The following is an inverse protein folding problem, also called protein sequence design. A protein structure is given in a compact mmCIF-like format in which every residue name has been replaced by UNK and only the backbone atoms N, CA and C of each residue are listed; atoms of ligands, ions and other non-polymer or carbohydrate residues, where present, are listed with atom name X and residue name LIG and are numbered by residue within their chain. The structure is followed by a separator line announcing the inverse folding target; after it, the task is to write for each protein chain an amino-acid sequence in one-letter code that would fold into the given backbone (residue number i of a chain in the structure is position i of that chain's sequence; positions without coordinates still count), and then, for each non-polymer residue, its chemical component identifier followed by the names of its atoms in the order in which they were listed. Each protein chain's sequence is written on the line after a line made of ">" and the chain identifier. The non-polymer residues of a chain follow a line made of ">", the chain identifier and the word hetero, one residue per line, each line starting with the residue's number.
data_IF_014280553829
#
_entry.id   IF_014280553829
#
_cell.length_a   1.000
_cell.length_b   1.000
_cell.length_c   1.000
_cell.angle_alpha   90.00
_cell.angle_beta   90.00
_cell.angle_gamma   90.00
#
_symmetry.space_group_name_H-M   'P 1'
#
loop_
_entity.id
_entity.type
_entity.pdbx_description
1 polymer ?
#
# COMPACT_ATOMS: atom_id res chain seq x y z
N UNK A 1 -23.29 -17.86 50.36
CA UNK A 1 -23.92 -17.30 49.20
C UNK A 1 -22.26 -16.56 48.75
N UNK A 2 -21.72 -17.07 47.96
CA UNK A 2 -20.22 -16.69 47.17
C UNK A 2 -20.70 -15.70 45.91
N UNK A 3 -20.45 -14.30 45.87
CA UNK A 3 -20.46 -13.30 44.94
C UNK A 3 -19.62 -13.41 44.26
N UNK A 4 -19.47 -14.59 42.84
CA UNK A 4 -18.14 -14.22 41.92
C UNK A 4 -18.43 -12.99 41.79
N UNK A 5 -17.52 -12.42 41.57
CA UNK A 5 -17.43 -10.55 40.93
C UNK A 5 -16.86 -11.14 39.16
N UNK A 6 -17.46 -10.69 38.50
CA UNK A 6 -17.34 -10.41 37.06
C UNK A 6 -15.63 -10.52 36.70
N UNK A 7 -14.73 -11.12 36.52
CA UNK A 7 -13.43 -10.99 36.07
C UNK A 7 -13.36 -10.04 34.98
N UNK A 8 -13.49 -8.80 34.73
CA UNK A 8 -13.33 -8.38 33.81
C UNK A 8 -11.53 -8.25 33.05
N UNK A 9 -11.73 -8.89 32.40
CA UNK A 9 -10.72 -9.36 30.95
C UNK A 9 -10.25 -8.43 30.57
N UNK A 10 -9.48 -7.51 30.88
CA UNK A 10 -9.45 -6.46 30.04
C UNK A 10 -8.36 -7.49 28.50
N UNK A 11 -9.30 -7.51 27.27
CA UNK A 11 -8.99 -7.76 25.95
C UNK A 11 -7.83 -6.68 25.61
N UNK A 12 -6.46 -7.92 26.05
CA UNK A 12 -5.49 -6.86 25.62
C UNK A 12 -5.31 -6.99 24.10
N UNK A 13 -6.14 -5.95 23.49
CA UNK A 13 -5.75 -4.98 22.22
C UNK A 13 -4.39 -5.21 21.44
N UNK A 14 -4.14 -6.54 20.97
CA UNK A 14 -2.91 -7.29 20.37
C UNK A 14 -3.03 -5.91 19.05
N UNK A 15 -2.14 -5.12 18.81
CA UNK A 15 -2.21 -4.28 17.91
C UNK A 15 -1.77 -5.28 16.61
N UNK A 16 -2.85 -5.01 15.81
CA UNK A 16 -2.86 -5.81 14.40
C UNK A 16 -1.47 -5.99 13.87
N UNK A 17 -0.97 -4.77 13.82
CA UNK A 17 0.65 -5.03 13.22
C UNK A 17 1.64 -5.02 14.08
N UNK A 18 3.05 -5.73 14.36
CA UNK A 18 4.39 -6.00 15.07
C UNK A 18 4.84 -4.41 14.72
N UNK A 19 5.57 -3.82 15.34
CA UNK A 19 6.44 -2.50 15.56
C UNK A 19 7.28 -2.58 14.20
N UNK A 20 8.14 -3.67 13.81
CA UNK A 20 8.72 -3.19 12.32
C UNK A 20 7.82 -2.87 11.62
N UNK A 21 6.87 -3.70 11.00
CA UNK A 21 5.62 -3.19 10.48
C UNK A 21 5.17 -2.01 10.18
N UNK A 22 5.10 -1.46 11.85
CA UNK A 22 4.37 0.01 12.14
C UNK A 22 5.37 1.32 11.67
N UNK A 23 6.67 0.80 11.93
CA UNK A 23 7.92 1.59 11.28
C UNK A 23 7.82 1.51 9.74
N UNK A 24 8.04 0.05 8.94
CA UNK A 24 8.29 0.35 7.69
C UNK A 24 6.91 1.36 7.12
N UNK A 25 5.98 1.08 7.48
CA UNK A 25 4.75 1.94 7.12
C UNK A 25 5.41 3.45 7.55
N UNK A 26 5.63 4.25 8.40
CA UNK A 26 5.66 5.19 8.70
C UNK A 26 7.07 5.33 8.05
N UNK A 27 8.10 5.05 7.75
CA UNK A 27 9.06 5.18 7.13
C UNK A 27 9.62 5.39 5.75
N UNK A 28 8.28 4.63 4.88
CA UNK A 28 8.04 4.76 3.60
C UNK A 28 7.06 5.76 3.32
N UNK A 29 5.91 6.68 4.26
CA UNK A 29 5.36 7.82 4.26
C UNK A 29 6.22 8.75 4.45
N UNK A 30 7.26 8.82 5.03
CA UNK A 30 8.27 9.61 5.47
C UNK A 30 8.98 9.90 4.00
N UNK A 31 9.30 9.25 2.97
CA UNK A 31 9.70 10.01 1.62
C UNK A 31 8.77 10.58 0.92
N UNK A 32 7.46 10.66 1.43
CA UNK A 32 6.90 12.22 0.29
C UNK A 32 6.53 12.83 0.94
N UNK A 33 5.95 13.93 0.37
CA UNK A 33 5.40 15.21 1.26
C UNK A 33 3.50 15.55 0.50
N UNK A 34 2.96 16.34 1.38
CA UNK A 34 1.50 16.91 0.72
C UNK A 34 0.90 16.19 0.32
N UNK A 35 -0.07 16.18 -0.52
CA UNK A 35 -1.30 15.43 -1.17
C UNK A 35 -0.45 14.30 -1.95
N UNK A 36 0.59 13.71 -2.38
CA UNK A 36 1.05 12.71 -2.66
C UNK A 36 1.17 11.91 -1.23
N UNK A 37 1.60 12.67 -0.40
CA UNK A 37 1.65 11.48 1.11
C UNK A 37 0.39 11.18 1.50
N UNK A 38 -0.20 12.18 1.48
CA UNK A 38 -2.23 12.12 1.95
C UNK A 38 -2.28 10.60 1.09
N UNK A 39 -2.41 10.26 -0.45
CA UNK A 39 -3.03 10.02 -0.98
C UNK A 39 -1.99 8.36 -0.71
N UNK A 40 -1.28 8.11 -0.62
CA UNK A 40 -0.54 7.07 -0.17
C UNK A 40 -0.98 6.62 1.74
N UNK A 41 -1.04 7.47 2.10
CA UNK A 41 -1.60 6.98 3.87
C UNK A 41 -2.88 6.52 3.34
N UNK A 42 -4.13 7.33 2.57
CA UNK A 42 -5.39 6.75 2.48
C UNK A 42 -4.97 5.33 2.10
N UNK A 43 -3.90 5.05 0.63
CA UNK A 43 -3.89 3.60 0.22
C UNK A 43 -3.71 2.98 1.09
N UNK A 44 -2.92 3.31 1.91
CA UNK A 44 -2.22 2.18 2.70
C UNK A 44 -3.09 1.86 3.78
N UNK A 45 -4.08 2.63 4.33
CA UNK A 45 -4.50 2.72 5.43
C UNK A 45 -5.58 1.66 4.78
N UNK A 46 -6.39 1.83 3.69
CA UNK A 46 -7.34 0.87 2.93
C UNK A 46 -6.61 -0.63 3.18
N UNK A 47 -5.44 -0.29 2.72
CA UNK A 47 -4.76 -2.30 2.41
C UNK A 47 -4.98 -2.97 3.75
N UNK A 48 -4.15 -2.34 4.77
CA UNK A 48 -3.82 -2.67 6.21
C UNK A 48 -4.99 -3.04 6.62
N UNK A 49 -6.50 -1.95 7.07
CA UNK A 49 -7.64 -2.69 7.48
C UNK A 49 -7.73 -3.44 6.59
N UNK A 50 -8.35 -4.10 5.42
CA UNK A 50 -8.41 -5.01 4.47
C UNK A 50 -7.81 -6.24 5.10
N UNK A 51 -6.28 -6.18 5.74
CA UNK A 51 -5.45 -7.35 5.63
C UNK A 51 -5.97 -7.49 7.34
N UNK A 52 -5.82 -6.69 8.16
CA UNK A 52 -6.59 -6.97 9.63
C UNK A 52 -8.08 -7.55 10.60
N UNK A 53 -8.93 -7.00 8.82
CA UNK A 53 -10.29 -7.80 9.10
C UNK A 53 -10.08 -9.11 8.81
N UNK A 54 -9.20 -9.61 7.68
CA UNK A 54 -9.07 -11.21 7.16
C UNK A 54 -7.53 -11.56 8.59
N UNK A 55 -7.00 -11.57 9.19
CA UNK A 55 -5.85 -12.03 9.93
C UNK A 55 -4.54 -11.81 9.62
N UNK A 56 -4.26 -10.81 8.57
CA UNK A 56 -3.23 -10.84 8.15
C UNK A 56 -2.17 -10.28 8.19
N UNK A 57 -0.44 -10.74 8.66
CA UNK A 57 0.02 -10.48 8.74
C UNK A 57 0.46 -9.43 7.31
N UNK A 58 1.09 -8.27 7.52
CA UNK A 58 1.59 -7.19 6.48
C UNK A 58 2.49 -8.11 5.97
N UNK A 59 3.82 -8.64 6.87
CA UNK A 59 4.79 -8.91 5.91
C UNK A 59 4.61 -10.51 5.69
N UNK A 60 3.24 -11.00 6.05
CA UNK A 60 3.21 -12.83 5.69
C UNK A 60 1.85 -12.10 3.96
N UNK A 61 1.68 -11.07 4.06
CA UNK A 61 1.00 -10.97 2.60
C UNK A 61 1.59 -11.84 1.83
N UNK A 62 0.96 -12.37 0.49
CA UNK A 62 1.28 -13.08 -0.53
C UNK A 62 0.71 -12.24 -1.69
N UNK A 63 0.96 -13.30 -2.96
CA UNK A 63 0.46 -12.20 -4.21
C UNK A 63 -0.62 -12.67 -4.17
N UNK A 64 -1.27 -13.65 -3.88
CA UNK A 64 -2.98 -14.14 -3.88
C UNK A 64 -4.01 -12.99 -3.42
N UNK A 65 -3.01 -12.61 -2.33
CA UNK A 65 -3.75 -11.77 -1.00
C UNK A 65 -4.12 -10.30 -1.79
N UNK A 66 -2.92 -9.94 -2.24
CA UNK A 66 -3.11 -8.39 -2.98
C UNK A 66 -3.70 -8.81 -4.27
N UNK A 67 -3.65 -9.64 -5.02
CA UNK A 67 -5.19 -9.93 -5.88
C UNK A 67 -6.19 -9.99 -5.89
N UNK A 68 -6.72 -10.76 -4.28
CA UNK A 68 -7.64 -10.51 -3.33
C UNK A 68 -8.36 -9.27 -3.15
N UNK A 69 -7.31 -8.74 -2.82
CA UNK A 69 -7.42 -7.06 -2.52
C UNK A 69 -8.18 -6.36 -3.85
N UNK A 70 -7.10 -6.34 -4.72
CA UNK A 70 -8.08 -5.79 -6.12
C UNK A 70 -8.92 -6.40 -6.82
N UNK A 71 -9.51 -7.70 -6.60
CA UNK A 71 -10.78 -8.08 -6.80
C UNK A 71 -11.97 -7.51 -5.78
N UNK A 72 -11.54 -7.36 -4.27
CA UNK A 72 -12.50 -6.87 -3.54
C UNK A 72 -12.84 -5.46 -3.74
N UNK A 73 -11.87 -4.49 -4.55
CA UNK A 73 -12.10 -3.13 -4.82
C UNK A 73 -13.10 -3.36 -6.18
N UNK A 74 -12.51 -4.15 -7.26
CA UNK A 74 -13.76 -4.20 -8.40
C UNK A 74 -15.09 -4.09 -8.30
N UNK A 75 -14.77 -5.13 -7.26
CA UNK A 75 -16.80 -5.60 -6.76
C UNK A 75 -17.30 -4.60 -6.14
N UNK A 76 -16.45 -3.56 -5.18
CA UNK A 76 -17.07 -2.48 -4.84
C UNK A 76 -17.09 -1.66 -5.76
N UNK A 77 -16.74 -1.44 -6.94
CA UNK A 77 -17.22 -0.53 -7.89
C UNK A 77 -16.02 0.25 -8.17
N UNK A 78 -15.06 0.15 -7.47
CA UNK A 78 -13.85 1.20 -7.40
C UNK A 78 -13.63 1.28 -9.08
N UNK A 79 -12.85 2.89 -9.23
CA UNK A 79 -12.73 2.56 -11.08
C UNK A 79 -11.05 1.85 -11.03
N UNK A 80 -11.20 1.19 -12.03
CA UNK A 80 -9.74 0.50 -12.82
C UNK A 80 -8.53 1.40 -12.16
N UNK A 81 -8.67 3.08 -12.54
CA UNK A 81 -7.45 3.95 -12.18
C UNK A 81 -7.30 4.10 -10.85
N UNK A 82 -8.72 3.86 -9.99
CA UNK A 82 -8.00 3.45 -8.60
C UNK A 82 -7.42 2.45 -7.75
N UNK A 83 -7.96 1.52 -8.86
CA UNK A 83 -7.38 0.16 -8.30
C UNK A 83 -5.79 0.07 -8.67
N UNK A 84 -5.61 0.87 -9.99
CA UNK A 84 -3.82 0.47 -10.38
C UNK A 84 -3.35 1.45 -9.02
N UNK A 85 -3.90 2.76 -9.03
CA UNK A 85 -3.20 3.45 -8.18
C UNK A 85 -2.91 2.55 -6.77
N UNK A 86 -3.69 2.40 -6.03
CA UNK A 86 -3.60 1.57 -4.75
C UNK A 86 -2.70 0.41 -5.09
N UNK A 87 -2.66 -0.42 -6.17
CA UNK A 87 -1.58 -1.55 -6.32
C UNK A 87 -0.37 -0.85 -6.73
N UNK A 88 0.02 -0.05 -6.98
CA UNK A 88 0.68 1.10 -7.08
C UNK A 88 2.07 1.23 -5.95
N UNK A 89 1.05 1.60 -4.82
CA UNK A 89 1.30 2.67 -4.00
C UNK A 89 1.73 1.33 -2.90
N UNK A 90 1.29 -0.03 -2.85
CA UNK A 90 0.95 -1.03 -2.54
C UNK A 90 2.27 -1.88 -2.80
N UNK A 91 2.82 -1.64 -4.25
CA UNK A 91 4.10 -2.38 -4.67
C UNK A 91 5.62 -1.30 -4.31
N UNK A 92 5.04 -0.39 -4.05
CA UNK A 92 6.01 1.03 -3.83
C UNK A 92 6.28 0.75 -2.12
N UNK A 93 5.61 0.32 -1.46
CA UNK A 93 5.81 0.06 -0.07
C UNK A 93 6.80 -1.60 0.54
N UNK A 94 5.88 -2.35 -0.77
CA UNK A 94 7.01 -3.67 -0.43
C UNK A 94 8.18 -3.64 -1.08
N UNK A 95 8.59 -2.85 -2.05
CA UNK A 95 9.72 -2.69 -2.34
C UNK A 95 10.89 -1.64 -1.38
N UNK A 96 10.04 -0.77 -0.87
CA UNK A 96 11.03 0.05 0.10
C UNK A 96 10.99 -0.93 1.52
N UNK A 97 10.49 -2.12 1.35
CA UNK A 97 10.52 -3.39 2.57
C UNK A 97 11.39 -4.07 2.43
N UNK A 98 11.66 -4.27 1.15
CA UNK A 98 13.19 -5.72 0.49
C UNK A 98 14.02 -4.13 0.65
N UNK A 99 14.03 -3.24 0.04
CA UNK A 99 15.35 -2.01 0.28
C UNK A 99 15.84 -1.84 1.77
N UNK A 100 14.86 -1.97 2.24
CA UNK A 100 15.25 -1.96 3.80
C UNK A 100 15.51 -3.62 4.71
N UNK A 101 15.55 -4.17 4.23
CA UNK A 101 16.00 -5.48 4.29
C UNK A 101 14.76 -6.02 5.34
N UNK A 102 14.09 -6.18 5.19
CA UNK A 102 12.42 -6.29 6.17
C UNK A 102 12.08 -7.27 5.63
N UNK A 103 11.90 -7.56 4.63
CA UNK A 103 11.91 -8.64 3.18
C UNK A 103 12.60 -8.98 2.40
N UNK A 104 13.14 -10.31 2.08
CA UNK A 104 13.24 -10.91 1.10
C UNK A 104 13.20 -10.41 -0.50
N UNK A 105 11.57 -10.73 -0.58
CA UNK A 105 11.19 -10.99 -1.82
C UNK A 105 9.46 -9.75 -1.31
N UNK A 106 9.42 -9.06 -2.55
CA UNK A 106 8.14 -8.40 -2.86
C UNK A 106 7.23 -9.21 -3.06
N UNK A 107 5.60 -9.22 -1.99
CA UNK A 107 4.88 -10.10 -2.55
C UNK A 107 3.88 -9.02 -3.95
N UNK A 108 4.15 -8.03 -3.79
CA UNK A 108 3.50 -7.62 -5.07
C UNK A 108 3.91 -7.31 -6.39
N UNK A 109 5.47 -7.69 -6.59
CA UNK A 109 6.65 -7.97 -7.97
C UNK A 109 5.42 -8.15 -9.05
N UNK A 110 4.74 -9.13 -8.98
CA UNK A 110 4.57 -9.46 -10.28
C UNK A 110 2.92 -9.78 -10.21
N UNK A 111 2.53 -8.93 -9.04
CA UNK A 111 0.70 -8.65 -9.17
C UNK A 111 0.27 -7.92 -10.55
N UNK A 112 -0.66 -8.51 -11.15
CA UNK A 112 -1.52 -8.22 -12.46
C UNK A 112 -2.17 -7.10 -11.90
N UNK A 113 -1.75 -5.78 -12.67
CA UNK A 113 -2.71 -4.42 -12.68
C UNK A 113 -3.67 -4.49 -13.99
N UNK A 114 -4.89 -3.94 -13.56
CA UNK A 114 -5.72 -3.67 -14.57
C UNK A 114 -5.18 -2.94 -15.60
N UNK A 115 -5.72 -2.80 -16.76
CA UNK A 115 -5.13 -2.58 -17.91
C UNK A 115 -6.19 -0.61 -17.72
N UNK A 116 -5.50 0.32 -17.28
CA UNK A 116 -6.46 1.06 -18.07
C UNK A 116 -6.46 1.86 -19.42
N UNK A 117 -7.64 1.10 -20.10
CA UNK A 117 -7.38 2.12 -21.69
C UNK A 117 -7.33 3.11 -21.28
N UNK A 118 -7.02 4.26 -21.54
CA UNK A 118 -7.04 5.62 -21.76
C UNK A 118 -7.69 5.76 -23.37
N UNK A 119 -8.71 5.98 -22.87
CA UNK A 119 -9.33 6.78 -24.43
C UNK A 119 -9.00 7.94 -24.29
N UNK A 120 -8.13 8.32 -25.04
CA UNK A 120 -7.30 9.53 -24.63
C UNK A 120 -8.80 10.54 -25.35
N UNK A 121 -9.36 11.59 -24.50
CA UNK A 121 -9.67 12.45 -24.87
C UNK A 121 -8.13 13.37 -24.13
N UNK A 122 -7.08 13.32 -25.19
CA UNK A 122 -5.97 14.27 -25.18
C UNK A 122 -6.31 15.25 -24.65
N UNK A 123 -6.15 15.67 -23.34
CA UNK A 123 -5.48 16.82 -22.81
C UNK A 123 -3.71 15.81 -22.57
N UNK A 124 -3.03 16.67 -23.54
CA UNK A 124 -1.60 16.39 -23.51
C UNK A 124 -0.79 16.65 -21.89
N UNK A 125 -0.95 15.87 -20.81
CA UNK A 125 -0.50 15.52 -19.78
C UNK A 125 1.12 15.37 -20.03
N UNK A 126 1.98 16.35 -20.29
CA UNK A 126 3.34 16.48 -20.16
C UNK A 126 3.47 15.11 -19.83
N UNK A 127 5.11 13.90 -20.24
CA UNK A 127 5.06 12.95 -19.97
C UNK A 127 6.09 13.12 -18.58
N UNK A 128 6.15 14.05 -18.27
CA UNK A 128 6.93 14.00 -17.24
C UNK A 128 6.36 14.11 -15.73
N UNK A 129 4.28 14.40 -15.82
CA UNK A 129 3.82 14.11 -14.76
C UNK A 129 3.21 12.36 -14.69
N UNK A 130 3.42 11.91 -15.60
CA UNK A 130 3.47 10.04 -15.27
C UNK A 130 5.09 9.67 -15.13
N UNK A 131 5.41 9.94 -14.08
CA UNK A 131 6.23 9.05 -13.09
C UNK A 131 6.02 7.28 -13.47
N UNK A 132 6.68 6.32 -13.73
CA UNK A 132 6.37 5.12 -13.55
C UNK A 132 5.81 4.86 -12.31
N UNK A 133 5.02 4.19 -11.22
CA UNK A 133 5.27 4.34 -10.11
C UNK A 133 5.77 3.02 -9.73
N UNK A 134 7.04 2.85 -10.36
CA UNK A 134 8.06 1.93 -10.13
C UNK A 134 9.61 2.95 -9.82
N UNK A 135 9.30 3.91 -10.59
CA UNK A 135 10.61 5.04 -10.26
C UNK A 135 11.03 5.07 -8.72
N UNK A 136 11.65 5.10 -8.17
CA UNK A 136 12.48 5.09 -6.57
C UNK A 136 12.62 6.78 -6.41
N UNK A 137 11.77 7.18 -5.58
CA UNK A 137 11.89 9.10 -4.83
C UNK A 137 13.35 9.51 -5.09
N UNK A 138 13.48 10.53 -6.06
CA UNK A 138 14.95 10.98 -6.03
C UNK A 138 15.44 10.48 -7.55
N UNK A 139 14.96 9.89 -8.41
CA UNK A 139 15.33 9.37 -10.09
C UNK A 139 15.16 10.44 -10.70
N UNK A 140 14.55 11.75 -10.49
CA UNK A 140 14.54 12.76 -11.14
C UNK A 140 15.66 12.99 -11.70
N UNK A 141 15.78 12.83 -12.83
CA UNK A 141 16.91 13.30 -13.80
C UNK A 141 17.28 14.68 -13.74
N UNK A 142 18.32 14.83 -12.99
CA UNK A 142 18.49 16.59 -13.15
C UNK A 142 19.00 16.91 -14.57
N UNK A 143 18.04 17.70 -15.49
CA UNK A 143 18.41 18.51 -16.53
C UNK A 143 19.70 18.86 -16.74
N UNK A 144 20.16 18.06 -17.71
CA UNK A 144 22.14 17.96 -17.61
C UNK A 144 22.01 19.58 -17.75
N UNK A 145 22.97 20.29 -16.86
CA UNK A 145 23.56 21.94 -17.27
C UNK A 145 24.49 21.16 -17.91
N UNK A 146 24.82 21.95 -19.63
CA UNK A 146 25.64 22.16 -20.40
C UNK A 146 26.31 23.37 -19.79
#
# INVERSE_FOLDING_TARGET
>A
MTTAAPSTALATIQPAFTDPERLALAGYLAGYRGLTRDAYTLDLRQFTTWCRVRSLALFAVRRADIESFARDLETRGRARATVTRRLCTIAGFYRYAVEEELLEHSPAAHVRRPRVDYESHAVALDRNELAPCWLPPGSARRPGMR
#
